data_IF_573354829959
#
_entry.id   IF_573354829959
#
_cell.length_a   1.000
_cell.length_b   1.000
_cell.length_c   1.000
_cell.angle_alpha   90.00
_cell.angle_beta   90.00
_cell.angle_gamma   90.00
#
_symmetry.space_group_name_H-M   'P 1'
#
loop_
_entity.id
_entity.type
_entity.pdbx_description
1 polymer ?
#
# COMPACT_ATOMS: atom_id res chain seq x y z
N UNK A 1 -21.70 -9.05 -14.25
CA UNK A 1 -20.86 -8.09 -13.80
C UNK A 1 -20.33 -7.80 -12.17
N UNK A 2 -19.07 -7.60 -12.38
CA UNK A 2 -17.96 -7.41 -11.23
C UNK A 2 -18.66 -5.73 -11.09
N UNK A 3 -18.79 -5.45 -9.66
CA UNK A 3 -19.32 -4.09 -9.48
C UNK A 3 -18.11 -3.29 -9.14
N UNK A 4 -18.00 -2.22 -9.31
CA UNK A 4 -16.29 -1.52 -8.51
C UNK A 4 -16.38 -1.42 -7.41
N UNK A 5 -15.41 -1.70 -6.50
CA UNK A 5 -15.35 -1.45 -5.16
C UNK A 5 -15.64 -0.32 -4.15
N UNK A 6 -15.81 0.71 -5.13
CA UNK A 6 -15.95 1.99 -4.91
C UNK A 6 -17.26 2.41 -4.21
N UNK A 7 -18.09 1.99 -4.27
CA UNK A 7 -20.01 2.12 -4.16
C UNK A 7 -20.13 1.53 -2.95
N UNK A 8 -19.67 0.06 -2.86
CA UNK A 8 -20.31 -0.73 -2.35
C UNK A 8 -19.09 -2.11 -2.36
N UNK A 9 -18.49 -1.95 -1.34
CA UNK A 9 -17.34 -2.57 -1.31
C UNK A 9 -17.59 -4.57 -0.75
N UNK A 10 -18.69 -4.54 -0.11
CA UNK A 10 -19.43 -5.79 0.68
C UNK A 10 -20.06 -7.04 -0.64
N UNK A 11 -20.61 -6.34 -1.55
CA UNK A 11 -20.93 -6.24 -2.72
C UNK A 11 -19.80 -7.18 -3.27
N UNK A 12 -18.92 -6.30 -3.61
CA UNK A 12 -18.14 -6.36 -4.97
C UNK A 12 -17.54 -7.33 -3.69
N UNK A 13 -17.10 -7.84 -2.91
CA UNK A 13 -16.19 -8.57 -2.26
C UNK A 13 -16.99 -10.35 -2.09
N UNK A 14 -18.42 -10.07 -1.88
CA UNK A 14 -19.26 -11.19 -2.23
C UNK A 14 -19.38 -11.70 -3.46
N UNK A 15 -19.01 -10.88 -4.42
CA UNK A 15 -18.96 -11.23 -6.25
C UNK A 15 -17.81 -12.04 -6.26
N UNK A 16 -16.75 -11.08 -5.75
CA UNK A 16 -15.28 -11.94 -6.00
C UNK A 16 -15.26 -13.30 -4.89
N UNK A 17 -15.65 -13.56 -3.69
CA UNK A 17 -15.79 -14.63 -3.17
C UNK A 17 -16.66 -15.69 -4.12
N UNK A 18 -17.75 -15.38 -4.96
CA UNK A 18 -18.66 -16.30 -5.40
C UNK A 18 -17.68 -16.97 -6.71
N UNK A 19 -16.36 -16.32 -7.37
CA UNK A 19 -15.83 -16.65 -8.19
C UNK A 19 -14.75 -18.12 -8.10
N UNK A 20 -14.86 -19.11 -8.76
CA UNK A 20 -14.38 -20.30 -8.53
C UNK A 20 -12.74 -20.45 -8.77
N UNK A 21 -12.20 -21.10 -8.06
CA UNK A 21 -10.45 -20.68 -7.80
C UNK A 21 -9.95 -21.85 -9.44
N UNK A 22 -9.32 -21.22 -10.11
CA UNK A 22 -8.98 -21.91 -11.14
C UNK A 22 -7.47 -23.17 -10.24
N UNK A 23 -7.46 -24.33 -11.45
CA UNK A 23 -7.17 -25.28 -11.36
C UNK A 23 -5.35 -25.00 -11.34
N UNK A 24 -4.94 -26.28 -11.42
CA UNK A 24 -3.13 -25.53 -11.95
C UNK A 24 -3.14 -26.14 -13.43
N UNK A 25 -4.23 -27.06 -13.75
CA UNK A 25 -3.95 -27.11 -15.31
C UNK A 25 -4.62 -26.32 -16.24
N UNK A 26 -5.84 -25.37 -15.50
CA UNK A 26 -6.55 -24.37 -16.40
C UNK A 26 -5.76 -22.69 -16.00
N UNK A 27 -5.26 -22.73 -14.92
CA UNK A 27 -4.21 -21.95 -14.60
C UNK A 27 -3.18 -21.72 -16.23
N UNK A 28 -2.48 -23.24 -16.43
CA UNK A 28 -1.45 -22.95 -16.95
C UNK A 28 -1.97 -22.93 -18.15
N UNK A 29 -3.18 -23.60 -19.17
CA UNK A 29 -3.68 -23.54 -20.30
C UNK A 29 -4.26 -22.20 -20.63
N UNK A 30 -4.86 -21.30 -19.72
CA UNK A 30 -4.79 -20.14 -19.95
C UNK A 30 -3.41 -18.95 -19.96
N UNK A 31 -2.51 -19.38 -19.37
CA UNK A 31 -1.22 -18.42 -19.29
C UNK A 31 -0.49 -19.02 -21.00
N UNK A 32 -0.46 -20.35 -21.34
CA UNK A 32 -0.05 -20.63 -22.55
C UNK A 32 -0.87 -19.96 -23.61
N UNK A 33 -2.09 -19.96 -23.81
CA UNK A 33 -3.06 -18.86 -24.82
C UNK A 33 -2.72 -17.67 -24.63
N UNK A 34 -2.11 -16.99 -23.60
CA UNK A 34 -2.03 -15.76 -23.13
C UNK A 34 -0.91 -15.44 -24.08
N UNK A 35 0.07 -16.01 -23.51
CA UNK A 35 1.54 -15.97 -24.12
C UNK A 35 2.10 -16.06 -25.37
N UNK A 36 1.30 -17.38 -26.42
CA UNK A 36 1.61 -17.99 -27.45
C UNK A 36 0.93 -16.74 -28.38
N UNK A 37 -0.78 -16.92 -28.27
CA UNK A 37 -1.86 -16.27 -29.02
C UNK A 37 -1.94 -14.70 -28.82
N UNK A 38 -1.74 -14.25 -27.85
CA UNK A 38 -1.74 -12.09 -27.48
C UNK A 38 -3.74 -12.54 -26.79
N UNK A 39 -4.11 -13.42 -26.45
CA UNK A 39 -5.48 -13.94 -25.96
C UNK A 39 -5.86 -13.06 -25.14
N UNK A 40 -6.14 -12.02 -24.99
CA UNK A 40 -6.87 -11.15 -24.26
C UNK A 40 -7.64 -11.57 -23.08
N UNK A 41 -9.31 -12.41 -23.94
CA UNK A 41 -9.87 -13.08 -22.48
C UNK A 41 -9.27 -14.17 -21.81
N UNK A 42 -7.96 -15.01 -22.14
CA UNK A 42 -7.61 -15.63 -21.71
C UNK A 42 -6.82 -15.09 -20.19
N UNK A 43 -6.12 -13.47 -20.57
CA UNK A 43 -5.68 -12.75 -19.78
C UNK A 43 -7.22 -12.17 -18.64
N UNK A 44 -7.94 -11.94 -18.87
CA UNK A 44 -9.08 -11.33 -18.34
C UNK A 44 -9.65 -12.47 -17.91
N UNK A 45 -9.76 -13.81 -17.77
CA UNK A 45 -10.07 -15.06 -16.88
C UNK A 45 -9.00 -15.08 -16.29
N UNK A 46 -7.80 -15.06 -16.20
CA UNK A 46 -6.74 -14.87 -15.25
C UNK A 46 -7.05 -13.92 -14.10
N UNK A 47 -7.02 -13.01 -14.62
CA UNK A 47 -7.39 -11.31 -13.59
C UNK A 47 -8.54 -12.00 -12.67
N UNK A 48 -9.62 -12.22 -13.31
CA UNK A 48 -10.95 -12.28 -12.85
C UNK A 48 -10.73 -13.28 -11.28
N UNK A 49 -10.31 -14.39 -12.11
CA UNK A 49 -10.00 -15.68 -10.73
C UNK A 49 -9.03 -15.76 -9.60
N UNK A 50 -7.86 -14.28 -9.66
CA UNK A 50 -7.00 -14.08 -9.00
C UNK A 50 -7.31 -12.57 -8.21
N UNK A 51 -8.84 -12.25 -8.87
CA UNK A 51 -8.91 -10.71 -7.87
C UNK A 51 -9.25 -11.34 -5.91
N UNK A 52 -9.54 -12.25 -5.48
CA UNK A 52 -9.60 -12.85 -4.33
C UNK A 52 -8.09 -12.79 -3.63
N UNK A 53 -7.56 -13.29 -4.31
CA UNK A 53 -5.87 -12.79 -3.82
C UNK A 53 -4.93 -11.61 -3.55
N UNK A 54 -6.19 -10.73 -4.63
CA UNK A 54 -5.63 -9.07 -4.21
C UNK A 54 -6.25 -8.93 -3.34
N UNK A 55 -7.60 -9.16 -3.01
CA UNK A 55 -8.25 -8.63 -1.66
C UNK A 55 -7.92 -8.65 -0.67
N UNK A 56 -7.28 -10.23 -0.40
CA UNK A 56 -6.59 -10.88 0.66
C UNK A 56 -5.29 -10.22 1.25
N UNK A 57 -4.15 -9.85 0.12
CA UNK A 57 -3.48 -9.11 0.28
C UNK A 57 -3.53 -7.85 0.18
N UNK A 58 -4.64 -7.06 -0.20
CA UNK A 58 -5.15 -5.56 0.40
C UNK A 58 -5.72 -5.50 1.87
N UNK A 59 -6.30 -6.16 2.50
CA UNK A 59 -6.40 -6.07 3.56
C UNK A 59 -5.48 -6.20 4.69
N UNK A 60 -4.40 -6.93 4.43
CA UNK A 60 -3.30 -6.48 5.71
C UNK A 60 -2.62 -5.05 5.23
N UNK A 61 -3.14 -3.82 4.19
CA UNK A 61 -2.64 -2.71 4.46
C UNK A 61 -3.71 -1.91 4.89
N UNK A 62 -4.81 -2.15 5.67
CA UNK A 62 -5.80 -1.17 6.07
C UNK A 62 -5.41 -0.32 7.05
N UNK A 63 -3.98 -1.19 7.91
CA UNK A 63 -4.14 0.51 8.99
C UNK A 63 -3.48 1.81 8.37
N UNK A 64 -3.30 1.67 7.24
CA UNK A 64 -2.85 3.12 7.10
C UNK A 64 -3.40 4.18 6.82
N UNK A 65 -5.37 4.01 6.86
CA UNK A 65 -6.19 5.17 7.22
C UNK A 65 -6.29 5.37 5.50
N UNK A 66 -6.32 4.73 4.23
CA UNK A 66 -6.93 4.42 3.25
C UNK A 66 -8.05 3.87 2.48
N UNK A 67 -8.78 4.32 1.77
CA UNK A 67 -10.28 3.42 1.86
C UNK A 67 -9.82 1.59 1.28
N UNK A 68 -10.13 1.05 1.76
CA UNK A 68 -10.04 -0.32 1.08
C UNK A 68 -10.16 -0.83 -0.40
N UNK A 69 -10.89 0.06 -0.55
CA UNK A 69 -11.82 0.20 -2.18
C UNK A 69 -10.59 0.56 -2.94
N UNK A 70 -9.86 1.57 -2.71
CA UNK A 70 -8.97 1.71 -3.50
C UNK A 70 -7.47 0.96 -2.99
N UNK A 71 -7.34 0.93 -2.32
CA UNK A 71 -6.07 -0.27 -2.32
C UNK A 71 -6.49 -1.50 -2.90
N UNK A 72 -7.98 -1.79 -3.29
CA UNK A 72 -7.81 -3.21 -3.74
C UNK A 72 -7.87 -2.95 -5.04
N UNK A 73 -7.98 -1.34 -5.82
CA UNK A 73 -8.43 -1.32 -7.18
C UNK A 73 -6.53 -1.14 -7.43
N UNK A 74 -5.66 -0.48 -7.05
CA UNK A 74 -4.18 -0.26 -6.79
C UNK A 74 -3.75 -2.09 -7.20
N UNK A 75 -4.19 -2.62 -6.51
CA UNK A 75 -3.66 -4.23 -6.12
C UNK A 75 -4.03 -4.93 -7.88
N UNK A 76 -4.95 -4.64 -8.11
CA UNK A 76 -5.96 -5.21 -9.24
C UNK A 76 -4.39 -4.39 -10.54
N UNK A 77 -4.46 -3.39 -10.42
CA UNK A 77 -3.42 -3.18 -11.74
C UNK A 77 -2.49 -3.30 -10.97
N UNK A 78 -1.73 -3.66 -10.20
CA UNK A 78 -0.54 -4.80 -10.04
C UNK A 78 -0.86 -5.93 -10.37
N UNK A 79 -2.17 -6.55 -10.33
CA UNK A 79 -2.03 -7.98 -10.78
C UNK A 79 -2.10 -8.14 -12.50
N UNK A 80 -3.02 -6.99 -13.09
CA UNK A 80 -3.05 -6.72 -14.32
C UNK A 80 -1.49 -6.94 -14.97
N UNK A 81 -0.86 -6.46 -14.30
CA UNK A 81 0.51 -5.97 -15.09
C UNK A 81 1.48 -6.98 -14.99
N UNK A 82 0.95 -8.14 -13.48
CA UNK A 82 1.69 -9.36 -13.32
C UNK A 82 1.39 -9.94 -14.53
N UNK A 83 0.15 -10.31 -15.05
CA UNK A 83 -0.47 -11.04 -16.13
C UNK A 83 0.21 -11.21 -16.96
N UNK A 84 0.33 -9.51 -17.76
CA UNK A 84 0.88 -9.46 -18.67
C UNK A 84 2.56 -9.42 -19.11
N UNK A 85 3.00 -9.85 -18.14
CA UNK A 85 4.42 -10.32 -17.77
C UNK A 85 4.57 -11.79 -17.23
N UNK A 86 3.43 -12.44 -17.13
CA UNK A 86 4.13 -13.61 -16.90
C UNK A 86 4.62 -14.75 -17.69
N UNK A 87 5.26 -15.17 -17.59
CA UNK A 87 5.72 -16.20 -18.26
C UNK A 87 5.30 -17.67 -17.74
N UNK A 88 5.12 -18.39 -18.64
CA UNK A 88 3.88 -19.99 -17.91
C UNK A 88 5.36 -20.92 -17.80
N UNK A 89 6.42 -20.72 -18.71
CA UNK A 89 7.42 -21.80 -19.18
C UNK A 89 8.56 -21.62 -17.61
N UNK A 90 8.29 -20.83 -16.73
CA UNK A 90 9.35 -20.62 -15.61
C UNK A 90 8.69 -21.75 -14.79
N UNK A 91 7.87 -22.35 -14.68
CA UNK A 91 7.19 -23.08 -13.76
C UNK A 91 7.22 -22.40 -12.55
N UNK A 92 6.69 -20.96 -12.16
CA UNK A 92 6.69 -20.62 -10.98
C UNK A 92 5.33 -20.38 -11.41
N UNK A 93 4.29 -20.72 -10.10
CA UNK A 93 2.65 -20.39 -9.91
C UNK A 93 2.44 -18.54 -10.27
N UNK A 94 1.23 -18.15 -11.11
CA UNK A 94 0.89 -17.35 -11.20
C UNK A 94 0.87 -16.13 -9.94
N UNK A 95 0.30 -16.91 -8.51
CA UNK A 95 -0.16 -16.13 -7.83
C UNK A 95 1.57 -15.96 -7.01
N UNK A 96 2.55 -16.79 -6.96
CA UNK A 96 3.88 -16.24 -6.64
C UNK A 96 4.43 -15.35 -7.21
N UNK A 97 4.04 -14.78 -8.71
CA UNK A 97 4.95 -13.79 -9.32
C UNK A 97 3.77 -12.83 -9.23
N UNK A 98 2.91 -13.13 -9.02
CA UNK A 98 2.08 -11.57 -8.89
C UNK A 98 2.29 -10.77 -7.63
N UNK A 99 2.34 -11.41 -6.56
CA UNK A 99 2.21 -10.93 -5.05
C UNK A 99 3.23 -9.85 -5.29
N UNK A 100 4.15 -10.08 -5.50
CA UNK A 100 5.55 -8.48 -6.00
C UNK A 100 4.98 -7.31 -6.80
N UNK A 101 3.95 -7.48 -7.57
CA UNK A 101 3.67 -6.59 -8.34
C UNK A 101 2.35 -6.23 -7.96
N UNK A 102 1.68 -6.72 -7.45
CA UNK A 102 0.71 -6.36 -6.44
C UNK A 102 0.90 -5.52 -5.24
N UNK A 103 1.78 -5.82 -4.04
CA UNK A 103 2.42 -5.34 -3.39
C UNK A 103 3.50 -4.22 -3.54
N UNK A 104 3.49 -3.69 -4.98
CA UNK A 104 4.58 -2.53 -5.31
C UNK A 104 3.30 -1.41 -5.58
N UNK A 105 2.29 -2.01 -6.92
CA UNK A 105 1.05 -1.48 -6.58
C UNK A 105 1.04 -0.34 -5.48
N UNK A 106 0.57 -1.12 -4.36
CA UNK A 106 -0.11 -1.02 -3.28
C UNK A 106 1.04 -0.31 -2.63
N UNK A 107 2.36 -0.38 -2.45
CA UNK A 107 3.04 0.48 -1.20
C UNK A 107 3.24 1.67 -1.90
N UNK A 108 3.38 1.89 -3.65
CA UNK A 108 3.57 3.28 -4.31
C UNK A 108 1.62 3.92 -4.16
N UNK A 109 0.75 3.68 -4.19
CA UNK A 109 -0.23 4.65 -3.65
C UNK A 109 -0.50 4.66 -2.32
N UNK A 110 -0.08 3.98 -1.27
CA UNK A 110 0.35 4.23 0.21
C UNK A 110 1.01 5.30 0.19
N UNK A 111 2.37 5.22 0.04
CA UNK A 111 3.04 6.38 -0.04
C UNK A 111 2.72 7.73 -0.48
N UNK A 112 2.03 7.72 -1.62
CA UNK A 112 1.97 8.66 -2.53
C UNK A 112 0.78 9.58 -1.63
N UNK A 113 -0.16 8.76 -0.81
CA UNK A 113 -1.64 9.41 -0.53
C UNK A 113 -1.70 9.17 1.06
N UNK A 114 -0.97 8.68 1.55
CA UNK A 114 -0.85 8.49 3.14
C UNK A 114 -0.83 10.27 3.93
N UNK A 115 -0.44 10.65 3.12
CA UNK A 115 -0.63 12.62 4.18
C UNK A 115 -0.40 13.23 2.84
N UNK A 116 -0.38 14.78 2.79
CA UNK A 116 0.04 15.72 2.07
C UNK A 116 1.50 15.89 1.70
N UNK A 117 2.69 15.68 2.37
CA UNK A 117 4.08 15.89 2.40
C UNK A 117 4.66 14.27 2.70
N UNK A 118 5.53 13.87 1.52
CA UNK A 118 5.74 12.65 1.10
C UNK A 118 7.21 12.58 2.01
N UNK A 119 6.39 11.44 2.88
CA UNK A 119 7.53 11.15 4.35
C UNK A 119 8.63 10.13 3.66
N UNK A 120 8.84 9.34 3.00
CA UNK A 120 9.09 8.38 2.14
C UNK A 120 9.61 8.09 0.79
N UNK A 121 11.11 9.05 1.03
CA UNK A 121 11.39 9.05 -0.78
C UNK A 121 12.74 8.07 -1.08
N UNK A 122 13.41 7.90 0.00
CA UNK A 122 14.63 6.89 -0.25
C UNK A 122 14.65 5.57 -0.05
N UNK A 123 14.80 4.60 -0.21
CA UNK A 123 14.62 3.15 -0.42
C UNK A 123 14.60 2.54 0.67
N UNK A 124 15.37 3.49 2.05
CA UNK A 124 16.05 3.03 3.27
C UNK A 124 14.50 3.55 3.90
N UNK A 125 14.28 4.80 3.72
CA UNK A 125 12.72 5.32 4.47
C UNK A 125 11.51 4.67 3.93
N UNK A 126 11.70 3.98 2.67
CA UNK A 126 10.36 3.48 2.40
C UNK A 126 10.38 1.74 3.18
N UNK A 127 11.72 1.51 3.31
CA UNK A 127 11.83 -0.04 4.12
C UNK A 127 10.86 0.01 5.47
N UNK A 128 11.42 1.58 5.90
CA UNK A 128 11.28 1.43 7.52
C UNK A 128 10.09 1.97 7.38
N UNK A 129 9.50 2.65 6.45
CA UNK A 129 8.03 2.70 6.48
C UNK A 129 7.03 2.14 7.07
N UNK A 130 7.43 0.62 5.88
CA UNK A 130 6.38 -0.16 5.70
C UNK A 130 6.80 -1.19 7.35
N UNK A 131 7.77 -1.61 7.59
CA UNK A 131 8.22 -2.38 8.54
C UNK A 131 8.43 -2.05 10.00
N UNK A 132 8.72 -0.74 9.83
CA UNK A 132 8.96 0.16 11.68
C UNK A 132 7.83 -0.60 12.30
N UNK A 133 6.42 -0.07 12.50
CA UNK A 133 5.10 -0.38 13.16
C UNK A 133 4.82 -1.78 13.39
N UNK A 134 5.29 -3.08 12.22
CA UNK A 134 5.38 -4.01 12.55
C UNK A 134 6.58 -4.65 13.83
N UNK A 135 7.43 -3.77 13.82
CA UNK A 135 8.77 -4.15 14.76
C UNK A 135 8.50 -3.72 15.50
N UNK A 136 7.83 -2.29 15.79
CA UNK A 136 7.53 -1.80 17.43
C UNK A 136 6.80 -2.87 18.03
N UNK A 137 7.18 -2.82 19.76
CA UNK A 137 6.63 -3.41 20.67
C UNK A 137 5.71 -3.01 21.18
N UNK A 138 6.03 -1.67 21.34
CA UNK A 138 5.24 -0.38 22.15
C UNK A 138 4.87 0.66 21.70
N UNK A 139 3.59 1.04 22.35
CA UNK A 139 2.88 3.00 21.76
C UNK A 139 4.01 3.56 22.31
N UNK A 140 5.03 3.38 22.81
CA UNK A 140 6.02 4.49 23.62
C UNK A 140 7.07 4.69 22.18
N UNK A 141 8.12 5.77 22.53
CA UNK A 141 9.35 5.63 21.55
C UNK A 141 10.11 4.90 22.03
N UNK A 142 10.37 4.64 20.68
CA UNK A 142 11.57 3.84 20.59
C UNK A 142 13.15 4.06 21.68
N UNK A 143 13.43 3.15 22.30
CA UNK A 143 14.80 3.33 22.93
C UNK A 143 15.62 2.82 22.00
N UNK A 144 16.76 3.72 22.68
CA UNK A 144 18.34 3.34 21.68
C UNK A 144 18.17 1.82 21.32
N UNK A 145 18.69 1.24 22.18
CA UNK A 145 18.73 0.02 21.74
C UNK A 145 17.71 -0.94 20.75
N UNK A 146 16.54 -0.50 20.77
CA UNK A 146 15.15 -0.59 20.10
C UNK A 146 15.48 -0.33 18.16
N UNK A 147 16.00 0.92 18.51
CA UNK A 147 16.48 1.65 17.15
C UNK A 147 17.76 1.27 16.36
N UNK A 148 18.32 0.61 17.22
CA UNK A 148 19.83 0.31 17.09
C UNK A 148 19.43 -1.56 16.19
N UNK A 149 18.76 -2.49 16.99
CA UNK A 149 18.16 -3.48 16.84
C UNK A 149 17.39 -3.40 15.12
N UNK A 150 16.67 -2.42 14.52
CA UNK A 150 15.61 -2.24 13.84
C UNK A 150 16.54 -1.95 12.82
N UNK A 151 17.50 -0.99 13.12
CA UNK A 151 18.67 -0.42 11.74
C UNK A 151 19.51 -1.97 11.54
N UNK A 152 19.53 -2.26 12.22
CA UNK A 152 21.00 -3.53 12.22
C UNK A 152 19.42 -4.93 11.17
N UNK A 153 18.29 -5.30 11.41
CA UNK A 153 17.91 -5.89 11.14
C UNK A 153 16.68 -5.59 9.47
N UNK A 154 17.13 -4.05 9.42
CA UNK A 154 16.80 -3.47 8.16
C UNK A 154 17.99 -2.88 7.59
N UNK A 155 19.16 -3.24 8.08
CA UNK A 155 20.01 -2.82 7.55
C UNK A 155 20.09 -1.48 6.60
N UNK A 156 19.64 -0.32 7.80
CA UNK A 156 19.91 0.85 7.14
C UNK A 156 20.48 1.69 8.54
N UNK A 157 20.46 3.40 8.72
CA UNK A 157 21.14 3.99 9.64
C UNK A 157 20.46 4.23 10.88
N UNK A 158 20.76 3.96 12.16
CA UNK A 158 20.38 4.57 13.05
C UNK A 158 19.11 5.92 13.07
N UNK A 159 20.06 6.89 12.70
CA UNK A 159 19.38 8.28 12.22
C UNK A 159 18.48 7.84 11.67
N UNK A 160 18.31 7.09 10.43
CA UNK A 160 16.62 7.44 9.40
C UNK A 160 15.87 6.28 10.19
N UNK A 161 15.77 5.79 11.40
CA UNK A 161 15.10 4.88 12.17
C UNK A 161 14.09 5.96 13.12
N UNK A 162 15.28 7.04 13.60
CA UNK A 162 14.82 7.73 14.56
C UNK A 162 13.71 9.01 14.11
N UNK A 163 14.17 9.19 12.56
CA UNK A 163 13.71 10.22 11.96
C UNK A 163 12.60 9.60 11.54
N UNK A 164 12.42 8.44 10.93
CA UNK A 164 11.07 8.07 10.32
C UNK A 164 9.79 7.93 11.47
N UNK A 165 10.50 7.45 12.63
CA UNK A 165 9.52 7.55 14.19
C UNK A 165 8.86 8.80 14.33
N UNK A 166 9.99 9.59 14.54
CA UNK A 166 9.44 11.13 14.54
C UNK A 166 8.78 11.29 13.30
N UNK A 167 8.45 11.16 12.50
CA UNK A 167 7.99 11.74 10.93
C UNK A 167 6.31 10.76 11.17
N UNK A 168 6.26 9.52 11.63
CA UNK A 168 5.27 8.86 11.95
C UNK A 168 4.65 9.06 12.86
N UNK A 169 4.82 9.95 14.02
CA UNK A 169 4.40 10.15 15.08
C UNK A 169 3.30 11.72 15.18
N UNK A 170 4.40 12.77 14.12
CA UNK A 170 3.62 14.01 14.37
C UNK A 170 2.50 13.81 13.41
N UNK A 171 1.69 14.39 13.81
CA UNK A 171 0.48 15.17 12.80
C UNK A 171 0.88 16.15 11.62
N UNK A 172 0.28 16.28 10.66
CA UNK A 172 0.39 17.19 10.04
C UNK A 172 -0.16 18.62 10.75
N UNK A 173 0.62 20.07 10.54
CA UNK A 173 0.17 20.94 11.04
C UNK A 173 -0.74 21.86 10.41
N UNK A 174 -2.25 22.33 10.55
CA UNK A 174 -2.88 22.84 10.21
C UNK A 174 -1.87 24.44 9.86
N UNK A 175 -2.29 24.81 8.25
CA UNK A 175 -1.91 26.27 8.14
C UNK A 175 -2.67 27.55 8.23
N UNK A 176 -3.92 26.85 8.79
CA UNK A 176 -4.68 28.03 9.20
C UNK A 176 -5.29 28.25 10.64
N UNK A 177 -4.56 27.17 11.52
CA UNK A 177 -4.58 27.66 12.71
C UNK A 177 -4.24 28.64 13.35
N UNK A 178 -5.22 29.52 14.28
CA UNK A 178 -5.35 30.71 14.57
C UNK A 178 -4.22 30.91 15.33
N UNK A 179 -2.99 31.91 14.79
CA UNK A 179 -2.17 31.91 16.11
C UNK A 179 -2.56 32.93 16.61
N UNK A 180 -2.53 32.76 18.30
CA UNK A 180 -2.86 33.84 19.28
C UNK A 180 -2.02 34.67 19.56
N UNK A 181 -2.28 36.11 18.76
CA UNK A 181 -1.58 36.96 19.30
C UNK A 181 -1.59 37.27 20.36
N UNK A 182 -0.67 36.94 21.42
CA UNK A 182 -0.97 37.71 22.99
C UNK A 182 -0.52 39.11 22.99
N UNK A 183 0.25 39.73 21.84
CA UNK A 183 0.46 41.05 22.16
C UNK A 183 0.93 42.16 20.66
N UNK A 184 -1.10 42.43 20.69
CA UNK A 184 -1.34 43.29 19.29
C UNK A 184 -2.24 44.27 20.55
N UNK A 185 -1.77 44.76 21.64
CA UNK A 185 -2.63 45.73 21.70
C UNK A 185 -1.65 47.29 21.24
N UNK A 186 -2.40 47.60 20.30
CA UNK A 186 -2.00 49.16 19.60
C UNK A 186 -2.01 49.95 20.79
N UNK A 187 -1.21 50.68 21.36
CA UNK A 187 -1.37 51.92 22.09
C UNK A 187 -1.76 52.99 21.48
N UNK A 188 -3.38 53.07 22.10
CA UNK A 188 -4.33 54.42 21.78
C UNK A 188 -4.02 55.24 22.33
N UNK A 189 -3.08 56.05 22.16
CA UNK A 189 -2.91 56.99 22.13
C UNK A 189 -2.76 58.41 21.61
N UNK A 190 -4.30 58.79 21.17
CA UNK A 190 -4.43 59.81 20.69
C UNK A 190 -4.49 60.89 22.18
N UNK A 191 -3.81 61.61 21.81
CA UNK A 191 -3.77 63.50 22.27
C UNK A 191 -3.89 64.38 22.02
N UNK A 192 -5.32 64.44 21.83
CA UNK A 192 -5.79 66.32 21.24
C UNK A 192 -4.90 67.54 22.05
#
# INVERSE_FOLDING_TARGET
>A
QLNSPGKDIESYLSSVHAIPILTKEQEQELALKLYEEDDLDAARQLVIHHLRFVVHIARSYQGYGLPLGDIIQEGNVGLMKAVDKYDPHRGVKLVSFAVHWIKAEIHEYILKNWRLVKIATTKAQRKLFFNLRGKKKSLEWLTKEEAESIASDLNVDVKDVLHMENRLSSNDSSFDAPVSYTHLTLPTTLRV
#
